data_IF_479995709501
#
_entry.id   IF_479995709501
#
_cell.length_a   1.000
_cell.length_b   1.000
_cell.length_c   1.000
_cell.angle_alpha   90.00
_cell.angle_beta   90.00
_cell.angle_gamma   90.00
#
_symmetry.space_group_name_H-M   'P 1'
#
loop_
_entity.id
_entity.type
_entity.pdbx_description
1 polymer ?
#
# COMPACT_ATOMS: atom_id res chain seq x y z
N UNK A 1 -18.43 -39.98 1.40
CA UNK A 1 -16.63 -39.31 2.04
C UNK A 1 -16.87 -37.95 1.59
N UNK A 2 -17.59 -36.81 2.15
CA UNK A 2 -17.60 -35.58 1.01
C UNK A 2 -17.18 -34.66 2.25
N UNK A 3 -15.72 -34.12 2.72
CA UNK A 3 -16.19 -33.97 3.89
C UNK A 3 -14.41 -33.36 4.11
N UNK A 4 -14.06 -32.91 3.09
CA UNK A 4 -12.58 -32.13 3.00
C UNK A 4 -11.88 -31.40 2.26
N UNK A 5 -12.79 -30.41 1.01
CA UNK A 5 -12.96 -29.66 0.14
C UNK A 5 -13.42 -28.18 0.74
N UNK A 6 -13.77 -27.69 1.96
CA UNK A 6 -13.81 -26.34 2.56
C UNK A 6 -12.94 -25.44 3.36
N UNK A 7 -11.79 -25.87 3.46
CA UNK A 7 -11.08 -24.97 4.18
C UNK A 7 -9.57 -24.39 3.97
N UNK A 8 -9.62 -24.53 2.49
CA UNK A 8 -8.63 -23.67 1.78
C UNK A 8 -9.15 -22.50 0.83
N UNK A 9 -10.42 -21.86 1.39
CA UNK A 9 -10.69 -21.16 1.62
C UNK A 9 -10.02 -19.40 2.73
N UNK A 10 -8.98 -19.57 2.47
CA UNK A 10 -7.61 -18.75 3.12
C UNK A 10 -8.66 -17.57 4.09
N UNK A 11 -8.85 -17.59 5.29
CA UNK A 11 -9.45 -16.96 6.15
C UNK A 11 -9.36 -15.30 5.89
N UNK A 12 -10.35 -14.61 5.09
CA UNK A 12 -10.41 -13.42 4.46
C UNK A 12 -9.71 -12.44 6.31
N UNK A 13 -9.13 -11.30 5.56
CA UNK A 13 -7.97 -10.80 6.87
C UNK A 13 -9.16 -9.73 6.96
N UNK A 14 -8.69 -9.26 8.55
CA UNK A 14 -9.80 -7.98 8.66
C UNK A 14 -9.66 -6.77 7.65
N UNK A 15 -8.49 -6.53 7.47
CA UNK A 15 -8.50 -5.59 6.42
C UNK A 15 -8.82 -5.45 5.51
N UNK A 16 -8.57 -6.57 4.38
CA UNK A 16 -9.62 -6.77 3.18
C UNK A 16 -11.07 -6.39 3.51
N UNK A 17 -11.68 -6.56 4.65
CA UNK A 17 -12.98 -6.85 4.83
C UNK A 17 -13.28 -5.44 5.40
N UNK A 18 -12.75 -4.87 6.24
CA UNK A 18 -12.99 -3.03 6.41
C UNK A 18 -12.96 -1.85 5.03
N UNK A 19 -11.82 -2.58 4.32
CA UNK A 19 -11.73 -1.76 2.94
C UNK A 19 -12.98 -2.07 2.01
N UNK A 20 -13.07 -3.43 1.65
CA UNK A 20 -14.55 -3.61 1.14
C UNK A 20 -15.54 -2.90 1.85
N UNK A 21 -15.78 -2.63 2.79
CA UNK A 21 -16.73 -2.42 3.37
C UNK A 21 -16.84 -0.99 3.08
N UNK A 22 -15.60 0.16 3.28
CA UNK A 22 -15.45 1.39 3.24
C UNK A 22 -15.80 1.88 1.56
N UNK A 23 -15.21 0.45 0.81
CA UNK A 23 -15.80 1.05 -1.06
C UNK A 23 -17.38 0.57 -0.75
N UNK A 24 -18.19 -0.11 -0.24
CA UNK A 24 -19.39 0.02 -0.64
C UNK A 24 -20.16 1.40 0.24
N UNK A 25 -19.61 2.30 1.27
CA UNK A 25 -19.98 3.42 1.17
C UNK A 25 -20.77 4.39 0.16
N UNK A 26 -21.90 4.84 -0.33
CA UNK A 26 -22.41 5.40 -0.92
C UNK A 26 -21.81 6.99 -1.06
N UNK A 27 -20.89 7.50 -0.03
CA UNK A 27 -20.49 9.00 0.51
C UNK A 27 -19.00 8.85 -0.67
N UNK A 28 -18.59 7.94 -0.73
CA UNK A 28 -17.41 8.31 -1.50
C UNK A 28 -17.04 7.99 -2.77
N UNK A 29 -16.64 8.89 -3.57
CA UNK A 29 -16.02 9.14 -4.59
C UNK A 29 -16.15 7.76 -5.49
N UNK A 30 -16.65 7.52 -6.90
CA UNK A 30 -16.92 6.30 -7.56
C UNK A 30 -15.24 5.68 -7.86
N UNK A 31 -14.56 6.81 -8.11
CA UNK A 31 -12.97 6.32 -8.34
C UNK A 31 -12.54 5.48 -6.89
N UNK A 32 -12.30 6.34 -5.96
CA UNK A 32 -11.83 5.85 -4.43
C UNK A 32 -12.47 4.57 -4.18
N UNK A 33 -13.83 4.20 -4.46
CA UNK A 33 -14.89 3.16 -3.78
C UNK A 33 -14.30 1.82 -4.94
N UNK A 34 -14.01 2.32 -5.79
CA UNK A 34 -13.18 0.88 -7.03
C UNK A 34 -11.61 0.91 -6.77
N UNK A 35 -10.96 1.93 -6.07
CA UNK A 35 -9.59 1.32 -5.81
C UNK A 35 -9.26 0.67 -4.45
N UNK A 36 -10.28 1.04 -3.63
CA UNK A 36 -10.39 0.41 -2.37
C UNK A 36 -11.20 -1.26 -2.67
N UNK A 37 -11.87 -1.39 -3.44
CA UNK A 37 -12.44 -2.84 -3.47
C UNK A 37 -11.34 -3.39 -4.33
N UNK A 38 -10.94 -2.73 -5.29
CA UNK A 38 -9.36 -3.45 -5.60
C UNK A 38 -8.10 -4.27 -5.10
N UNK A 39 -8.05 -3.00 -3.63
CA UNK A 39 -6.96 -3.41 -3.39
C UNK A 39 -7.63 -4.35 -2.22
N UNK A 40 -8.93 -4.26 -1.74
CA UNK A 40 -9.19 -5.29 -0.59
C UNK A 40 -9.24 -6.72 -1.44
N UNK A 41 -9.55 -7.15 -2.41
CA UNK A 41 -9.69 -8.08 -3.43
C UNK A 41 -8.11 -8.91 -3.78
N UNK A 42 -7.05 -7.88 -3.84
CA UNK A 42 -5.67 -8.05 -3.80
C UNK A 42 -5.33 -8.41 -2.53
N UNK A 43 -5.48 -8.01 -1.53
CA UNK A 43 -5.21 -8.34 -0.49
C UNK A 43 -5.66 -9.77 0.30
N UNK A 44 -6.79 -10.04 -0.42
CA UNK A 44 -7.19 -11.51 0.11
C UNK A 44 -6.80 -12.63 -0.29
N UNK A 45 -5.79 -12.35 -1.44
CA UNK A 45 -4.53 -13.10 -1.76
C UNK A 45 -2.99 -13.28 -1.68
N UNK A 46 -2.79 -11.67 -1.04
CA UNK A 46 -1.08 -11.41 -0.48
C UNK A 46 -1.21 -10.92 0.32
N UNK A 47 -0.53 -11.79 1.32
CA UNK A 47 -0.55 -11.81 2.92
C UNK A 47 0.17 -10.24 3.46
N UNK A 48 1.29 -9.95 1.98
CA UNK A 48 2.28 -9.02 1.81
C UNK A 48 1.67 -8.06 2.13
N UNK A 49 0.91 -7.72 0.73
CA UNK A 49 -0.04 -6.78 0.45
C UNK A 49 -1.24 -6.26 1.91
N UNK A 50 -1.86 -7.12 2.73
CA UNK A 50 -2.42 -7.05 3.53
C UNK A 50 -1.69 -6.46 4.77
N UNK A 51 -0.72 -7.33 5.31
CA UNK A 51 0.51 -6.67 6.32
C UNK A 51 0.53 -4.87 6.17
N UNK A 52 1.03 -4.84 4.80
CA UNK A 52 1.61 -3.20 4.32
C UNK A 52 0.37 -2.46 4.62
N UNK A 53 -1.02 -2.86 4.50
CA UNK A 53 -2.27 -2.31 3.91
C UNK A 53 -2.96 -1.97 5.99
N UNK A 54 -2.34 -3.05 6.69
CA UNK A 54 -2.72 -2.88 7.65
C UNK A 54 -1.98 -1.94 8.64
N UNK A 55 -0.41 -1.74 8.39
CA UNK A 55 0.64 -1.00 8.76
C UNK A 55 0.05 0.13 8.61
N UNK A 56 -0.24 0.87 7.25
CA UNK A 56 -0.69 2.40 7.39
C UNK A 56 -1.69 2.45 7.83
N UNK A 57 -2.88 1.73 8.00
CA UNK A 57 -4.04 1.93 8.76
C UNK A 57 -3.91 2.03 10.24
N UNK A 58 -2.26 1.61 11.15
CA UNK A 58 -2.10 1.82 11.98
C UNK A 58 -1.75 2.96 12.13
N UNK A 59 -0.71 3.33 11.65
CA UNK A 59 -0.04 4.94 11.71
C UNK A 59 -0.66 5.80 10.98
N UNK A 60 -2.00 5.72 10.39
CA UNK A 60 -2.42 6.51 9.92
C UNK A 60 -3.22 7.37 11.33
N UNK A 61 -3.40 6.93 12.51
CA UNK A 61 -3.68 7.41 13.40
C UNK A 61 -2.82 8.70 14.16
N UNK A 62 -2.03 8.52 13.94
CA UNK A 62 -0.81 9.89 13.66
C UNK A 62 0.20 9.40 15.36
N UNK A 63 -0.19 8.77 16.08
CA UNK A 63 1.21 8.39 16.70
C UNK A 63 1.82 7.10 17.00
N UNK A 64 2.88 6.97 17.57
CA UNK A 64 4.09 6.69 17.79
C UNK A 64 3.79 5.22 18.01
N UNK A 65 4.45 4.11 17.29
CA UNK A 65 4.09 2.35 17.72
C UNK A 65 5.46 1.91 17.36
N UNK A 66 5.80 1.43 18.79
CA UNK A 66 6.84 0.54 18.45
C UNK A 66 6.67 -0.64 17.59
N UNK A 67 7.63 -1.34 17.93
CA UNK A 67 7.98 -2.73 16.74
C UNK A 67 7.27 -3.76 17.32
N UNK A 68 7.19 -3.73 18.75
CA UNK A 68 6.27 -4.97 19.25
C UNK A 68 4.87 -4.79 19.14
N UNK A 69 4.48 -3.39 19.15
CA UNK A 69 2.90 -2.70 19.11
C UNK A 69 2.44 -2.99 17.63
N UNK A 70 3.62 -2.26 16.63
CA UNK A 70 2.85 -2.70 15.48
C UNK A 70 3.00 -4.21 15.11
N UNK A 71 3.80 -5.17 15.43
CA UNK A 71 3.73 -6.57 15.07
C UNK A 71 2.32 -6.88 15.78
N UNK A 72 1.91 -7.27 16.73
CA UNK A 72 0.96 -7.25 17.74
C UNK A 72 -0.15 -7.05 16.85
N UNK A 73 -0.98 -5.56 16.78
CA UNK A 73 -1.80 -5.34 16.55
C UNK A 73 -1.64 -5.46 14.26
N UNK A 74 -0.56 -5.70 14.19
CA UNK A 74 -0.98 -6.22 12.72
C UNK A 74 -1.25 -7.55 12.44
N UNK A 75 -0.41 -8.14 13.51
CA UNK A 75 -0.91 -9.80 13.63
C UNK A 75 -2.11 -10.41 13.67
N UNK A 76 -3.07 -9.59 14.89
CA UNK A 76 -4.51 -9.20 15.26
C UNK A 76 -5.22 -9.16 14.45
N UNK A 77 -4.92 -7.83 13.21
CA UNK A 77 -5.68 -8.08 12.05
C UNK A 77 -5.49 -8.76 10.63
N UNK A 78 -4.78 -9.19 10.81
CA UNK A 78 -4.28 -9.87 9.28
C UNK A 78 -3.90 -11.77 9.74
N UNK A 79 -3.59 -11.49 11.07
CA UNK A 79 -3.54 -12.77 11.36
C UNK A 79 -1.62 -13.31 12.18
N UNK A 80 -1.63 -14.36 13.05
CA UNK A 80 -0.42 -14.34 13.64
C UNK A 80 0.79 -14.85 12.82
N UNK A 81 0.34 -15.66 11.52
CA UNK A 81 1.61 -16.21 10.93
C UNK A 81 1.61 -14.58 9.69
N UNK A 82 1.08 -13.84 9.56
CA UNK A 82 1.40 -13.12 8.42
C UNK A 82 3.38 -12.74 8.69
N UNK A 83 3.28 -12.55 9.48
CA UNK A 83 4.90 -12.04 10.13
C UNK A 83 5.93 -13.12 9.59
N UNK A 84 6.17 -14.14 9.33
CA UNK A 84 6.44 -15.35 9.40
C UNK A 84 7.59 -15.36 10.20
N UNK A 85 8.93 -16.44 9.82
CA UNK A 85 10.04 -16.62 10.86
C UNK A 85 10.55 -15.54 11.40
N UNK A 86 10.86 -14.21 11.16
CA UNK A 86 11.82 -13.31 10.98
C UNK A 86 11.16 -11.72 11.41
N UNK A 87 9.65 -11.70 11.96
CA UNK A 87 9.41 -10.23 12.16
C UNK A 87 9.78 -9.20 12.09
N UNK A 88 10.78 -9.01 13.40
CA UNK A 88 11.92 -7.85 12.53
C UNK A 88 11.90 -7.18 11.46
N UNK A 89 12.79 -8.45 10.47
CA UNK A 89 13.13 -8.02 9.36
C UNK A 89 11.80 -7.59 8.31
N UNK A 90 10.78 -8.44 8.76
CA UNK A 90 9.77 -8.68 7.84
C UNK A 90 9.26 -6.70 7.92
N UNK A 91 8.89 -6.61 9.22
CA UNK A 91 8.60 -5.15 9.42
C UNK A 91 9.38 -3.90 9.00
N UNK A 92 10.66 -4.42 8.91
CA UNK A 92 12.02 -3.20 7.86
C UNK A 92 11.92 -3.62 6.64
N UNK A 93 11.64 -4.60 6.14
CA UNK A 93 11.42 -5.04 5.17
C UNK A 93 10.17 -3.98 4.12
N UNK A 94 8.94 -4.13 4.81
CA UNK A 94 7.70 -3.51 5.01
C UNK A 94 7.93 -2.03 4.73
N UNK A 95 8.44 -1.30 5.50
CA UNK A 95 8.59 0.10 5.56
C UNK A 95 9.54 0.76 4.64
N UNK A 96 10.82 -0.35 4.56
CA UNK A 96 11.33 0.14 3.38
C UNK A 96 10.70 0.11 2.10
N UNK A 97 9.78 -0.73 1.70
CA UNK A 97 9.34 -1.24 0.21
C UNK A 97 7.94 0.43 0.41
N UNK A 98 7.50 0.64 2.24
CA UNK A 98 6.36 1.82 2.02
C UNK A 98 7.10 3.29 1.38
N UNK A 99 8.58 3.53 1.99
CA UNK A 99 8.76 4.46 1.69
C UNK A 99 9.67 4.58 0.40
N UNK A 100 10.02 3.59 0.06
CA UNK A 100 10.14 3.39 -1.69
C UNK A 100 9.14 3.60 -2.17
N UNK A 101 7.81 3.48 -2.14
CA UNK A 101 6.47 3.76 -2.64
C UNK A 101 5.73 5.29 -2.41
N UNK A 102 6.59 5.99 -1.68
CA UNK A 102 6.57 7.66 -1.46
C UNK A 102 5.60 7.59 0.23
N UNK A 103 5.16 6.96 0.75
CA UNK A 103 4.93 6.70 1.83
C UNK A 103 5.58 7.91 3.30
N UNK A 104 5.74 8.48 3.19
CA UNK A 104 6.42 9.01 4.76
C UNK A 104 6.18 8.72 6.03
N UNK A 105 7.07 7.45 6.43
CA UNK A 105 7.45 6.10 7.61
C UNK A 105 8.28 7.30 8.22
N UNK A 106 8.05 7.43 9.48
CA UNK A 106 9.41 8.59 10.32
C UNK A 106 9.32 6.97 11.27
N UNK A 107 10.81 7.83 12.10
CA UNK A 107 10.90 6.79 13.71
C UNK A 107 11.26 8.07 14.77
N UNK A 108 10.43 8.12 15.32
CA UNK A 108 11.10 8.98 16.88
C UNK A 108 11.84 8.09 17.82
N UNK A 109 12.83 9.13 18.35
CA UNK A 109 13.54 8.36 19.45
C UNK A 109 13.36 8.91 21.09
N UNK A 110 12.83 10.07 20.83
CA UNK A 110 12.46 10.92 22.25
C UNK A 110 11.62 9.84 23.33
N UNK A 111 12.21 10.44 24.80
CA UNK A 111 11.95 9.68 25.56
C UNK A 111 10.54 9.92 25.59
N UNK A 112 9.46 8.67 25.73
CA UNK A 112 7.65 8.74 26.03
C UNK A 112 6.97 8.70 24.29
N UNK A 113 7.70 8.79 23.40
CA UNK A 113 7.46 8.66 21.82
C UNK A 113 8.11 8.01 20.99
N UNK A 114 9.01 7.16 21.25
CA UNK A 114 9.81 6.14 20.80
C UNK A 114 8.79 5.39 19.52
N UNK A 115 9.17 4.74 18.50
CA UNK A 115 8.22 4.51 17.88
C UNK A 115 7.91 5.37 15.91
N UNK A 116 7.47 4.05 15.48
CA UNK A 116 7.21 4.40 14.04
C UNK A 116 5.95 5.23 13.96
N UNK A 117 5.80 6.06 12.12
CA UNK A 117 4.98 7.43 12.54
C UNK A 117 4.66 7.64 11.44
N UNK A 118 3.47 7.69 10.62
CA UNK A 118 3.32 8.84 9.46
C UNK A 118 3.68 10.03 9.55
N UNK A 119 4.91 10.64 8.81
CA UNK A 119 5.36 11.81 8.63
C UNK A 119 3.94 12.87 7.98
N UNK A 120 3.22 12.14 7.28
CA UNK A 120 1.59 13.62 6.80
C UNK A 120 0.79 12.20 7.42
N UNK A 121 0.00 12.74 7.85
CA UNK A 121 -0.27 14.74 8.30
C UNK A 121 0.25 14.58 9.16
N UNK A 122 1.13 15.47 9.61
CA UNK A 122 2.45 15.72 10.99
C UNK A 122 1.45 15.12 11.85
N UNK A 123 2.45 14.70 13.14
CA UNK A 123 2.02 14.44 14.30
C UNK A 123 1.60 15.72 15.37
N UNK A 124 0.32 16.06 15.72
CA UNK A 124 -0.13 17.05 16.22
C UNK A 124 0.39 17.91 16.98
N UNK A 125 1.73 17.76 17.45
CA UNK A 125 2.81 18.10 17.90
C UNK A 125 3.87 19.14 17.20
N UNK A 126 3.54 19.14 15.84
CA UNK A 126 4.31 19.81 15.17
C UNK A 126 3.98 21.05 14.91
N UNK A 127 4.66 22.30 14.91
CA UNK A 127 4.77 23.58 14.23
C UNK A 127 5.05 23.09 13.04
N UNK A 128 4.14 24.00 12.02
CA UNK A 128 4.23 23.82 10.32
C UNK A 128 5.84 24.34 9.67
N UNK A 129 5.89 23.02 9.58
CA UNK A 129 7.50 23.19 8.61
C UNK A 129 7.36 23.46 7.42
N UNK A 130 7.88 24.56 7.02
CA UNK A 130 7.03 25.48 5.31
C UNK A 130 7.24 24.61 4.06
N UNK A 131 7.49 23.27 4.12
CA UNK A 131 8.28 22.45 3.06
C UNK A 131 6.72 21.52 2.24
N UNK A 132 5.51 21.95 2.61
CA UNK A 132 4.23 21.11 2.47
C UNK A 132 3.69 21.80 0.99
N UNK A 133 4.26 23.05 0.56
CA UNK A 133 3.28 23.69 -0.56
C UNK A 133 3.41 22.83 -1.89
N UNK A 134 4.63 22.39 -2.15
CA UNK A 134 4.21 21.17 -3.63
C UNK A 134 3.24 20.02 -3.79
N UNK A 135 3.11 19.76 -2.64
CA UNK A 135 1.85 18.51 -2.72
C UNK A 135 0.64 19.36 -3.04
N UNK A 136 0.22 20.65 -1.88
CA UNK A 136 -1.00 21.26 -2.32
C UNK A 136 -1.51 21.77 -3.53
N UNK A 137 0.09 22.47 -3.94
CA UNK A 137 -0.25 23.08 -5.32
C UNK A 137 -0.25 22.02 -6.34
N UNK A 138 0.21 20.19 -6.48
CA UNK A 138 -0.07 19.57 -7.48
C UNK A 138 -1.56 19.70 -7.14
N UNK A 139 -2.31 19.23 -6.08
CA UNK A 139 -3.58 18.54 -6.14
C UNK A 139 -4.63 19.62 -6.62
N UNK A 140 -4.00 20.83 -6.46
CA UNK A 140 -4.98 22.17 -6.58
C UNK A 140 -5.10 21.93 -8.33
N UNK A 141 -3.52 21.94 -8.86
CA UNK A 141 -3.24 22.11 -10.42
C UNK A 141 -3.96 20.97 -11.01
N UNK A 142 -4.20 19.16 -10.14
CA UNK A 142 -4.59 18.08 -11.16
C UNK A 142 -6.09 18.40 -10.79
N UNK A 143 -7.00 19.24 -9.86
CA UNK A 143 -8.53 19.10 -9.87
C UNK A 143 -8.98 20.34 -10.49
N UNK A 144 -8.07 21.05 -11.29
CA UNK A 144 -8.51 22.28 -12.05
C UNK A 144 -8.11 21.62 -13.55
N UNK A 145 -7.51 20.86 -13.75
CA UNK A 145 -7.38 19.96 -15.41
C UNK A 145 -8.87 19.47 -15.56
N UNK A 146 -9.34 18.87 -16.61
CA UNK A 146 -10.22 18.88 -17.47
C UNK A 146 -10.12 17.15 -17.34
N UNK A 147 -11.13 16.12 -17.83
CA UNK A 147 -10.57 14.88 -17.95
C UNK A 147 -9.90 14.95 -18.82
N UNK A 148 -9.68 15.41 -20.09
CA UNK A 148 -8.71 15.08 -21.27
C UNK A 148 -7.16 15.13 -20.28
N UNK A 149 -6.97 16.57 -19.59
CA UNK A 149 -5.08 16.35 -19.52
C UNK A 149 -5.30 15.41 -18.02
N UNK A 150 -6.46 15.17 -17.37
CA UNK A 150 -6.23 13.96 -16.18
C UNK A 150 -6.06 12.62 -16.73
N UNK A 151 -6.27 12.35 -17.82
CA UNK A 151 -6.51 10.90 -18.58
C UNK A 151 -4.71 10.93 -18.86
N UNK A 152 -4.21 11.90 -19.53
CA UNK A 152 -2.97 12.18 -20.27
C UNK A 152 -2.13 11.82 -18.62
N UNK A 153 -2.06 12.48 -17.58
CA UNK A 153 -1.57 12.37 -16.07
C UNK A 153 -1.23 10.83 -15.75
N UNK A 154 -2.66 10.36 -16.27
CA UNK A 154 -2.71 9.07 -15.47
C UNK A 154 -2.13 7.97 -16.48
N UNK A 155 -2.25 8.16 -17.86
CA UNK A 155 -1.40 7.11 -19.29
C UNK A 155 0.07 7.25 -18.89
N UNK A 156 0.46 9.10 -18.68
CA UNK A 156 2.08 8.89 -18.20
C UNK A 156 2.61 8.06 -16.89
N UNK A 157 1.43 7.96 -16.20
CA UNK A 157 1.88 7.22 -14.48
C UNK A 157 1.89 6.14 -15.00
N UNK A 158 0.97 5.66 -15.86
CA UNK A 158 0.81 3.79 -16.08
C UNK A 158 2.10 3.62 -16.84
N UNK A 159 2.57 4.31 -17.97
CA UNK A 159 3.80 4.29 -19.03
C UNK A 159 5.24 4.12 -17.76
N UNK A 160 5.56 5.42 -17.17
CA UNK A 160 6.63 5.12 -16.50
C UNK A 160 5.91 3.89 -15.41
N UNK A 161 5.28 3.08 -14.62
CA UNK A 161 5.21 2.61 -13.97
C UNK A 161 5.60 0.64 -15.16
N UNK A 162 4.84 0.94 -16.07
CA UNK A 162 5.25 -0.17 -17.06
C UNK A 162 6.80 -0.35 -17.54
N UNK A 163 7.24 1.29 -18.00
CA UNK A 163 8.93 1.24 -18.02
C UNK A 163 9.46 0.43 -16.49
N UNK A 164 9.17 0.62 -15.03
CA UNK A 164 9.87 0.06 -14.15
C UNK A 164 10.04 -1.44 -14.18
N UNK A 165 8.86 -1.91 -14.37
CA UNK A 165 8.34 -3.07 -14.00
C UNK A 165 8.90 -4.02 -15.32
N UNK A 166 9.47 -3.25 -16.72
CA UNK A 166 10.39 -3.98 -17.63
C UNK A 166 11.17 -4.11 -17.28
N UNK A 167 11.76 -3.01 -16.86
CA UNK A 167 13.36 -3.22 -15.83
C UNK A 167 13.55 -4.21 -15.04
N UNK A 168 12.88 -4.25 -14.27
CA UNK A 168 12.73 -5.15 -13.19
C UNK A 168 12.32 -6.76 -13.72
N UNK A 169 11.81 -7.28 -14.54
CA UNK A 169 11.18 -8.13 -14.66
C UNK A 169 12.59 -8.79 -15.89
N UNK A 170 13.42 -7.94 -16.57
CA UNK A 170 14.31 -7.81 -17.69
C UNK A 170 15.44 -8.57 -16.38
N UNK A 171 15.46 -8.21 -15.55
CA UNK A 171 17.00 -8.50 -14.46
C UNK A 171 16.44 -9.81 -13.44
N UNK A 172 15.33 -10.06 -13.45
CA UNK A 172 14.92 -10.59 -12.97
C UNK A 172 15.26 -12.05 -13.90
N UNK A 173 14.29 -12.12 -14.90
CA UNK A 173 14.37 -12.82 -16.24
C UNK A 173 15.08 -12.56 -17.46
N UNK A 174 16.92 -12.66 -17.28
CA UNK A 174 17.83 -12.48 -18.05
C UNK A 174 17.34 -12.96 -19.52
N UNK A 175 16.89 -14.36 -19.76
CA UNK A 175 16.82 -15.69 -20.49
C UNK A 175 15.47 -15.04 -21.29
N UNK A 176 14.41 -14.30 -20.69
CA UNK A 176 13.10 -14.20 -21.45
C UNK A 176 13.59 -13.08 -22.68
N UNK A 177 12.81 -13.44 -23.73
CA UNK A 177 12.88 -12.57 -24.94
C UNK A 177 12.01 -11.36 -24.14
N UNK A 178 12.51 -9.98 -25.44
CA UNK A 178 11.93 -8.42 -24.75
C UNK A 178 10.38 -8.68 -24.79
N UNK A 179 9.90 -9.23 -25.74
CA UNK A 179 8.40 -9.70 -25.88
C UNK A 179 7.45 -9.93 -24.67
N UNK A 180 8.37 -11.18 -23.77
CA UNK A 180 7.72 -12.12 -22.79
C UNK A 180 8.09 -10.79 -21.31
N UNK A 181 8.96 -10.10 -21.41
CA UNK A 181 8.89 -9.41 -20.33
C UNK A 181 8.29 -7.88 -20.79
N UNK A 182 8.15 -7.72 -22.12
CA UNK A 182 6.97 -6.45 -21.97
C UNK A 182 5.71 -7.08 -21.76
N UNK A 183 5.19 -8.30 -22.26
CA UNK A 183 3.81 -9.04 -21.85
C UNK A 183 3.53 -8.97 -20.24
N UNK A 184 4.46 -9.18 -19.59
CA UNK A 184 4.35 -9.66 -17.95
C UNK A 184 4.45 -8.11 -17.29
N UNK A 185 5.26 -7.31 -17.83
CA UNK A 185 5.56 -5.93 -17.12
C UNK A 185 3.95 -5.21 -17.48
N UNK A 186 3.22 -5.35 -18.77
CA UNK A 186 1.81 -4.64 -18.69
C UNK A 186 0.75 -6.00 -18.12
N UNK A 187 1.50 -7.39 -18.13
CA UNK A 187 0.27 -8.04 -17.15
C UNK A 187 0.13 -7.26 -15.71
N UNK A 188 1.72 -6.91 -15.30
CA UNK A 188 1.77 -6.21 -14.20
C UNK A 188 1.57 -4.62 -13.74
N UNK A 189 1.29 -4.28 -14.53
CA UNK A 189 0.73 -2.29 -14.24
C UNK A 189 -0.38 -2.17 -14.91
N UNK A 190 -0.96 -3.34 -16.02
CA UNK A 190 -2.73 -2.89 -16.35
C UNK A 190 -3.96 -4.00 -15.74
N UNK A 191 -2.90 -5.38 -15.52
CA UNK A 191 -3.90 -6.58 -15.67
C UNK A 191 -4.34 -7.22 -16.51
N UNK A 192 -3.71 -6.95 -18.00
CA UNK A 192 -4.28 -8.05 -18.91
C UNK A 192 -3.08 -8.54 -19.56
#
# INVERSE_FOLDING_TARGET
MMGAMNELLGTESNVAKRWRAEAARPTAEFKLRLRLAAMAGHMSHDGVAARRAALIDLLADGRPHTREDIQERVAADVGAACWGKRPQEALLRDVAALRRGGIGIAYSRRAGLEGFYLNYPAMEDRQPWAGNQVADEWLIQVRAHDSAAKNEVVFAAAEFARRQKHLIVAGDHPDWPEEQIDREARRLVYGV
#
